data_IF_350654392894
#
_entry.id   IF_350654392894
#
_cell.length_a   1.000
_cell.length_b   1.000
_cell.length_c   1.000
_cell.angle_alpha   90.00
_cell.angle_beta   90.00
_cell.angle_gamma   90.00
#
_symmetry.space_group_name_H-M   'P 1'
#
loop_
_entity.id
_entity.type
_entity.pdbx_description
1 polymer ?
#
# COMPACT_ATOMS: atom_id res chain seq x y z
N UNK A 1 -19.63 12.37 28.21
CA UNK A 1 -18.81 13.52 27.77
C UNK A 1 -18.99 13.54 26.39
N UNK A 2 -19.85 14.61 26.14
CA UNK A 2 -20.28 14.25 23.97
C UNK A 2 -19.14 14.77 23.43
N UNK A 3 -18.53 13.43 22.49
CA UNK A 3 -17.30 13.97 21.78
C UNK A 3 -17.96 14.31 20.39
N UNK A 4 -18.47 15.92 20.72
CA UNK A 4 -19.16 16.52 19.34
C UNK A 4 -17.99 16.78 18.30
N UNK A 5 -17.48 16.54 17.54
CA UNK A 5 -16.27 16.87 16.47
C UNK A 5 -17.21 18.20 15.68
N UNK A 6 -16.17 19.13 15.92
CA UNK A 6 -15.98 20.51 15.25
C UNK A 6 -15.28 20.45 14.30
N UNK A 7 -15.93 21.35 13.44
CA UNK A 7 -14.45 21.82 12.22
C UNK A 7 -13.78 22.75 12.47
N UNK A 8 -12.41 22.66 12.22
CA UNK A 8 -11.19 23.60 13.30
C UNK A 8 -10.71 23.95 11.79
N UNK A 9 -10.39 23.96 10.87
CA UNK A 9 -9.69 24.36 9.37
C UNK A 9 -10.55 23.62 8.16
N UNK A 10 -11.19 24.42 6.75
CA UNK A 10 -11.41 23.34 5.74
C UNK A 10 -10.18 24.29 4.63
N UNK A 11 -9.81 23.20 4.03
CA UNK A 11 -9.20 23.40 2.65
C UNK A 11 -9.99 22.52 1.89
N UNK A 12 -9.88 23.34 0.73
CA UNK A 12 -10.86 23.16 -0.71
C UNK A 12 -9.63 22.06 -1.54
N UNK A 13 -10.15 21.06 -1.83
CA UNK A 13 -9.21 19.79 -2.77
C UNK A 13 -10.39 19.58 -3.72
N UNK A 14 -9.62 19.21 -4.88
CA UNK A 14 -10.24 18.48 -5.86
C UNK A 14 -9.93 17.00 -6.29
N UNK A 15 -10.95 16.13 -5.94
CA UNK A 15 -10.68 14.28 -6.08
C UNK A 15 -9.32 13.85 -5.66
N UNK A 16 -9.06 13.93 -4.46
CA UNK A 16 -8.31 13.28 -3.53
C UNK A 16 -8.65 12.37 -2.86
N UNK A 17 -7.40 11.36 -3.52
CA UNK A 17 -7.39 9.63 -3.46
C UNK A 17 -6.17 9.21 -2.62
N UNK A 18 -5.23 9.98 -2.40
CA UNK A 18 -4.27 9.34 -1.42
C UNK A 18 -4.20 10.49 0.19
N UNK A 19 -4.57 10.39 1.44
CA UNK A 19 -3.92 11.00 2.55
C UNK A 19 -3.54 10.15 3.71
N UNK A 20 -2.39 10.89 3.64
CA UNK A 20 -1.52 9.96 4.44
C UNK A 20 -0.44 11.08 5.43
N UNK A 21 -0.90 10.96 6.76
CA UNK A 21 -0.22 11.22 7.63
C UNK A 21 0.87 11.09 8.09
N UNK A 22 1.49 12.28 8.31
CA UNK A 22 3.55 12.23 8.60
C UNK A 22 3.63 12.76 10.28
N UNK A 23 3.33 11.59 11.25
CA UNK A 23 2.84 12.43 12.41
C UNK A 23 4.75 12.84 12.79
N UNK A 24 5.90 12.11 12.35
CA UNK A 24 7.28 12.32 13.11
C UNK A 24 7.78 13.58 11.94
N UNK A 25 7.13 13.94 11.24
CA UNK A 25 7.61 15.07 10.43
C UNK A 25 6.35 16.37 11.07
N UNK A 26 5.43 16.08 11.25
CA UNK A 26 4.48 16.58 11.54
C UNK A 26 4.18 17.30 9.95
N UNK A 27 3.39 16.57 9.34
CA UNK A 27 2.90 16.84 7.78
C UNK A 27 1.84 15.74 7.23
N UNK A 28 1.20 16.50 6.36
CA UNK A 28 -0.27 15.52 5.93
C UNK A 28 0.33 14.98 4.60
N UNK A 29 0.57 14.25 3.95
CA UNK A 29 0.38 13.87 2.45
C UNK A 29 -0.43 13.84 1.82
N UNK A 30 -1.30 15.12 0.77
CA UNK A 30 -2.47 14.82 0.24
C UNK A 30 -1.90 14.43 -1.18
N UNK A 31 -2.87 13.63 -2.08
CA UNK A 31 -2.75 13.32 -3.96
C UNK A 31 -3.66 13.22 -4.65
N UNK A 32 -4.14 14.06 -5.20
CA UNK A 32 -5.42 13.59 -6.13
C UNK A 32 -5.13 13.26 -7.85
N UNK A 33 -5.94 13.32 -8.40
CA UNK A 33 -6.39 13.13 -9.85
C UNK A 33 -6.71 13.88 -10.72
N UNK A 34 -6.74 15.37 -10.26
CA UNK A 34 -7.19 16.70 -10.92
C UNK A 34 -5.76 17.03 -11.97
N UNK A 35 -5.57 17.35 -13.30
CA UNK A 35 -4.53 17.41 -14.43
C UNK A 35 -3.46 17.13 -14.44
N UNK A 36 -3.72 15.33 -14.76
CA UNK A 36 -2.41 14.72 -14.79
C UNK A 36 -1.71 14.13 -12.86
N UNK A 37 -2.65 14.79 -12.19
CA UNK A 37 -1.97 14.14 -11.02
C UNK A 37 -1.72 15.26 -10.01
N UNK A 38 -1.80 15.38 -9.07
CA UNK A 38 -1.14 16.22 -8.35
C UNK A 38 -0.43 15.82 -6.44
N UNK A 39 0.26 15.77 -5.93
CA UNK A 39 0.68 15.51 -4.37
C UNK A 39 0.99 17.02 -3.93
N UNK A 40 0.41 17.42 -2.48
CA UNK A 40 0.93 18.24 -1.52
C UNK A 40 1.84 17.57 -0.44
N UNK A 41 2.36 18.24 0.31
CA UNK A 41 2.61 18.34 1.40
C UNK A 41 2.51 19.54 2.30
N UNK A 42 1.55 19.08 3.38
CA UNK A 42 0.67 20.27 4.07
C UNK A 42 1.29 20.10 5.66
N UNK A 43 1.30 21.41 6.27
CA UNK A 43 1.41 21.56 7.50
C UNK A 43 0.03 20.06 8.25
N UNK A 44 0.37 19.47 9.45
CA UNK A 44 -0.91 18.74 9.88
C UNK A 44 -1.46 19.38 10.81
N UNK A 45 -1.10 20.69 11.55
CA UNK A 45 -0.94 22.01 12.27
C UNK A 45 -2.05 22.62 11.38
N UNK A 46 -1.59 22.95 10.52
CA UNK A 46 -2.13 23.53 9.72
C UNK A 46 -2.78 23.40 8.02
N UNK A 47 -3.55 22.83 7.43
CA UNK A 47 -3.80 22.28 6.40
C UNK A 47 -3.83 23.28 5.42
N UNK A 48 -3.87 24.55 5.88
CA UNK A 48 -4.29 25.54 4.67
C UNK A 48 -2.43 25.93 3.93
N UNK A 49 -1.73 25.47 5.14
CA UNK A 49 -0.58 25.83 4.63
C UNK A 49 0.64 24.98 4.30
N UNK A 50 0.44 25.09 2.67
CA UNK A 50 0.92 23.99 2.10
C UNK A 50 2.84 24.36 1.91
N UNK A 51 3.09 23.06 2.33
CA UNK A 51 4.76 23.19 2.84
C UNK A 51 5.46 22.81 0.79
N UNK A 52 4.90 21.82 0.23
CA UNK A 52 5.55 21.47 -0.76
C UNK A 52 4.33 20.95 -1.95
N UNK A 53 4.23 21.04 -3.27
CA UNK A 53 3.23 20.97 -4.06
C UNK A 53 4.21 20.37 -5.55
N UNK A 54 3.75 19.45 -6.01
CA UNK A 54 4.39 19.04 -7.49
C UNK A 54 2.99 18.80 -8.18
N UNK A 55 3.02 19.21 -9.47
CA UNK A 55 1.93 18.82 -10.54
C UNK A 55 2.67 17.57 -11.56
N UNK A 56 1.88 17.00 -12.23
CA UNK A 56 2.09 15.98 -13.23
C UNK A 56 2.70 14.35 -12.56
N UNK A 57 2.25 14.24 -11.25
CA UNK A 57 2.53 13.09 -10.45
C UNK A 57 1.12 12.29 -10.23
N UNK A 58 1.05 11.01 -10.41
CA UNK A 58 0.02 10.10 -9.95
C UNK A 58 -0.08 9.05 -9.57
N UNK A 59 0.17 9.54 -7.83
CA UNK A 59 0.75 8.60 -6.62
C UNK A 59 -0.40 7.42 -6.72
N UNK A 60 -1.91 7.80 -6.71
CA UNK A 60 -3.06 7.17 -6.63
C UNK A 60 -3.30 6.76 -8.01
N UNK A 61 -4.57 5.78 -8.11
CA UNK A 61 -5.29 4.95 -9.08
C UNK A 61 -6.37 6.53 -9.91
N UNK A 62 -5.86 6.63 -11.48
CA UNK A 62 -6.58 7.20 -12.36
C UNK A 62 -8.07 6.95 -11.86
N UNK A 63 -8.85 5.87 -11.89
CA UNK A 63 -10.24 5.94 -12.13
C UNK A 63 -10.61 5.16 -10.52
N UNK A 64 -12.05 4.82 -9.91
CA UNK A 64 -12.14 4.46 -8.67
C UNK A 64 -11.83 3.02 -8.85
N UNK A 65 -10.23 3.30 -8.56
CA UNK A 65 -9.66 1.72 -8.68
C UNK A 65 -9.09 1.64 -6.81
N UNK A 66 -9.28 0.53 -5.98
CA UNK A 66 -8.61 0.37 -4.91
C UNK A 66 -7.04 0.56 -4.63
N UNK A 67 -6.31 1.59 -3.57
CA UNK A 67 -5.36 1.94 -3.35
C UNK A 67 -4.81 2.00 -1.75
N UNK A 68 -3.65 1.26 -1.54
CA UNK A 68 -2.88 2.02 0.17
C UNK A 68 -2.25 2.44 -0.19
N UNK A 69 -1.79 3.67 0.69
CA UNK A 69 -0.66 4.59 1.11
C UNK A 69 -0.55 4.52 2.43
N UNK A 70 0.80 4.71 2.92
CA UNK A 70 1.45 4.62 4.06
C UNK A 70 2.75 5.40 3.97
N UNK A 71 3.41 5.43 5.52
CA UNK A 71 4.44 6.13 5.92
C UNK A 71 5.30 4.81 6.06
N UNK A 72 5.95 3.84 5.19
CA UNK A 72 7.46 3.28 5.53
C UNK A 72 8.65 4.02 6.14
N UNK A 73 8.66 3.92 7.36
CA UNK A 73 9.91 4.36 7.89
C UNK A 73 10.15 6.07 7.64
N UNK A 74 10.58 6.53 6.36
CA UNK A 74 10.92 7.55 5.72
C UNK A 74 10.35 7.67 4.29
N UNK A 75 10.06 7.00 3.99
CA UNK A 75 9.30 6.76 2.11
C UNK A 75 7.79 6.61 2.98
N UNK A 76 7.08 7.07 1.01
CA UNK A 76 5.91 6.70 1.25
C UNK A 76 5.73 5.81 0.54
N UNK A 77 4.64 4.79 0.51
CA UNK A 77 5.12 3.44 0.31
C UNK A 77 3.50 3.40 -0.04
N UNK A 78 3.04 3.48 -1.37
CA UNK A 78 2.07 2.74 -2.54
C UNK A 78 1.58 1.97 -3.24
N UNK A 79 0.88 1.36 -2.48
CA UNK A 79 -0.20 -0.56 -3.22
C UNK A 79 -1.37 -0.02 -4.21
N UNK A 80 -0.86 0.08 -6.00
CA UNK A 80 -1.84 0.11 -6.22
C UNK A 80 -1.98 -0.56 -7.55
N UNK A 81 -3.06 -0.56 -8.20
CA UNK A 81 -2.83 -1.31 -10.19
C UNK A 81 -2.27 -0.34 -10.60
N UNK A 82 -1.66 -0.82 -11.91
CA UNK A 82 -0.77 -0.35 -12.69
C UNK A 82 -1.78 0.09 -13.92
N UNK A 83 -2.14 1.25 -13.80
CA UNK A 83 -2.78 2.33 -14.49
C UNK A 83 -2.52 2.79 -15.65
N UNK A 84 -0.85 2.76 -15.88
CA UNK A 84 -0.25 3.26 -17.40
C UNK A 84 -0.15 1.61 -17.97
N UNK A 85 -0.16 0.60 -17.65
CA UNK A 85 -0.04 -0.48 -18.19
C UNK A 85 -0.45 -0.88 -19.34
N UNK A 86 -0.23 -1.32 -20.64
CA UNK A 86 -0.63 -1.55 -22.18
C UNK A 86 -0.84 -3.04 -21.88
N UNK A 87 -2.33 -2.91 -23.14
CA UNK A 87 -3.03 -4.72 -23.31
C UNK A 87 -1.74 -5.48 -23.45
N UNK A 88 -0.49 -5.01 -23.66
CA UNK A 88 0.48 -6.25 -24.16
C UNK A 88 1.31 -6.72 -22.90
N UNK A 89 1.20 -5.26 -21.92
CA UNK A 89 2.38 -6.04 -20.74
C UNK A 89 2.25 -7.04 -19.77
N UNK A 90 3.27 -7.87 -19.62
CA UNK A 90 3.18 -9.21 -18.59
C UNK A 90 3.57 -8.30 -17.25
N UNK A 91 3.74 -7.90 -17.06
CA UNK A 91 4.70 -7.19 -15.99
C UNK A 91 4.28 -5.76 -15.89
N UNK A 92 3.13 -5.70 -14.48
CA UNK A 92 2.73 -4.76 -13.88
C UNK A 92 3.84 -4.01 -12.66
N UNK A 93 3.63 -2.35 -12.39
CA UNK A 93 4.10 -2.09 -11.39
C UNK A 93 3.01 -2.16 -10.40
N UNK A 94 3.15 -2.46 -9.23
CA UNK A 94 1.98 -2.64 -7.96
C UNK A 94 2.23 -2.18 -6.63
N UNK A 95 3.36 -1.91 -6.44
CA UNK A 95 4.13 -1.48 -5.25
C UNK A 95 5.59 -0.38 -5.78
N UNK A 96 5.13 0.99 -4.93
CA UNK A 96 6.49 1.99 -5.48
C UNK A 96 6.67 2.50 -3.87
N UNK A 97 8.04 3.14 -4.05
CA UNK A 97 8.26 3.77 -2.92
C UNK A 97 8.69 4.78 -2.90
N UNK A 98 8.60 6.05 -2.29
CA UNK A 98 8.21 7.67 -3.12
C UNK A 98 9.16 8.03 -1.43
N UNK A 99 9.89 9.11 -2.49
CA UNK A 99 10.84 9.91 -0.90
C UNK A 99 9.64 11.25 -0.55
N UNK A 100 9.95 11.20 0.75
CA UNK A 100 9.13 12.18 1.46
C UNK A 100 9.89 13.45 2.14
N UNK A 101 11.12 13.40 1.62
CA UNK A 101 12.12 14.20 2.24
C UNK A 101 12.85 15.14 1.12
N UNK A 102 12.84 16.26 0.81
CA UNK A 102 14.12 16.86 0.12
C UNK A 102 15.32 16.53 0.08
N UNK A 103 16.09 16.06 0.90
CA UNK A 103 17.74 15.88 0.86
C UNK A 103 17.65 14.02 0.57
N UNK A 104 16.65 13.73 0.12
CA UNK A 104 16.57 11.98 -0.62
C UNK A 104 16.85 12.53 -1.83
N UNK A 105 17.73 11.46 -2.62
CA UNK A 105 18.28 11.36 -4.18
C UNK A 105 16.73 11.58 -5.04
N UNK A 106 16.54 13.22 -5.48
CA UNK A 106 16.03 12.99 -6.50
C UNK A 106 14.43 13.85 -5.76
N UNK A 107 14.77 14.13 -4.67
CA UNK A 107 13.88 14.74 -3.95
C UNK A 107 12.12 14.22 -3.94
N UNK A 108 11.93 15.20 -2.85
CA UNK A 108 10.13 14.50 -2.65
C UNK A 108 9.33 14.13 -3.71
N UNK A 109 8.95 12.56 -3.30
CA UNK A 109 7.76 12.21 -4.66
C UNK A 109 8.73 11.65 -5.33
N UNK A 110 9.96 11.61 -5.65
CA UNK A 110 10.92 11.02 -6.19
C UNK A 110 10.93 9.56 -6.21
N UNK A 111 10.71 8.35 -6.83
CA UNK A 111 10.80 7.22 -7.15
C UNK A 111 11.95 6.56 -7.53
N UNK A 112 13.13 7.48 -7.49
CA UNK A 112 14.55 7.07 -8.28
C UNK A 112 14.77 6.09 -6.81
N UNK A 113 15.47 4.94 -7.62
CA UNK A 113 16.50 4.43 -6.53
C UNK A 113 17.92 4.43 -7.25
N UNK A 114 19.04 3.61 -6.45
CA UNK A 114 20.59 3.68 -6.50
C UNK A 114 20.72 2.79 -8.07
N UNK A 115 20.41 3.23 -9.25
CA UNK A 115 20.89 2.53 -10.16
C UNK A 115 19.26 2.18 -11.49
N UNK A 116 18.54 2.41 -10.47
CA UNK A 116 16.89 1.92 -11.12
C UNK A 116 16.12 2.29 -9.92
N UNK A 117 14.46 2.32 -10.76
CA UNK A 117 13.58 2.37 -9.28
C UNK A 117 13.45 0.71 -8.32
N UNK A 118 13.03 1.02 -7.73
CA UNK A 118 12.64 0.26 -6.92
C UNK A 118 11.18 -0.06 -6.69
N UNK A 119 10.46 -1.34 -7.22
CA UNK A 119 9.14 -1.57 -7.30
C UNK A 119 9.02 -2.91 -6.88
N UNK A 120 7.79 -3.25 -6.37
CA UNK A 120 7.37 -4.76 -6.69
C UNK A 120 6.64 -4.85 -8.02
N UNK A 121 6.90 -6.02 -9.52
CA UNK A 121 6.34 -6.08 -10.35
C UNK A 121 5.32 -7.24 -10.05
N UNK A 122 3.97 -6.97 -10.59
CA UNK A 122 3.02 -8.38 -10.65
C UNK A 122 3.21 -8.90 -12.25
N UNK A 123 3.15 -10.10 -12.11
CA UNK A 123 2.37 -11.07 -13.24
C UNK A 123 1.21 -11.00 -13.98
N UNK A 124 0.20 -10.64 -12.90
CA UNK A 124 -1.30 -10.60 -12.80
C UNK A 124 -1.31 -9.25 -12.58
N UNK A 125 -2.59 -8.56 -13.60
CA UNK A 125 -3.13 -7.62 -14.07
C UNK A 125 -3.97 -6.88 -12.37
N UNK A 126 -4.83 -8.17 -12.06
CA UNK A 126 -6.28 -8.39 -11.68
C UNK A 126 -5.71 -7.73 -10.19
N UNK A 127 -5.67 -6.59 -9.59
CA UNK A 127 -4.47 -6.45 -8.21
C UNK A 127 -5.79 -5.37 -7.24
N UNK A 128 -6.13 -5.71 -6.32
CA UNK A 128 -7.27 -4.61 -5.23
C UNK A 128 -6.42 -4.46 -3.97
N UNK A 129 -5.89 -3.53 -3.85
CA UNK A 129 -5.29 -3.51 -2.54
C UNK A 129 -6.08 -2.74 -1.38
N UNK A 130 -6.15 -3.47 -0.35
CA UNK A 130 -7.59 -3.39 0.53
C UNK A 130 -6.83 -2.81 1.84
N UNK A 131 -6.05 -2.94 2.82
CA UNK A 131 -5.08 -2.39 3.71
C UNK A 131 -3.06 -2.51 4.23
N UNK A 132 -3.05 -1.78 4.49
CA UNK A 132 -1.80 -1.69 4.64
C UNK A 132 -1.36 -0.93 5.93
N UNK A 133 0.09 -1.41 6.60
CA UNK A 133 0.14 -0.80 7.85
C UNK A 133 1.69 -0.70 7.89
N UNK A 134 2.41 -0.14 8.92
CA UNK A 134 3.70 -0.03 9.61
C UNK A 134 3.81 -0.36 10.74
N UNK A 135 4.37 -1.00 10.85
CA UNK A 135 5.22 -1.52 12.12
C UNK A 135 6.13 -1.02 12.88
N UNK A 136 6.31 -0.44 13.81
CA UNK A 136 7.27 0.58 14.20
C UNK A 136 8.47 -0.63 14.87
N UNK A 137 8.40 -1.32 15.16
CA UNK A 137 9.26 -2.25 16.13
C UNK A 137 8.94 -3.98 15.99
N UNK A 138 9.96 -4.52 15.30
CA UNK A 138 10.74 -4.01 13.84
C UNK A 138 10.09 -3.27 12.96
N UNK A 139 10.62 -2.31 12.56
CA UNK A 139 10.85 -1.31 11.27
C UNK A 139 10.05 -2.31 10.14
N UNK A 140 8.69 -2.53 9.38
CA UNK A 140 8.31 -3.56 8.85
C UNK A 140 6.48 -3.06 8.37
N UNK A 141 7.19 -3.10 7.06
CA UNK A 141 5.28 -2.94 6.19
C UNK A 141 4.70 -3.76 5.89
N UNK A 142 3.18 -3.85 6.01
CA UNK A 142 2.54 -5.07 5.67
C UNK A 142 1.47 -4.29 4.41
N UNK A 143 1.18 -4.86 3.26
CA UNK A 143 0.06 -4.60 2.34
C UNK A 143 -0.49 -5.77 1.90
N UNK A 144 -1.84 -6.14 2.61
CA UNK A 144 -2.89 -7.16 1.87
C UNK A 144 -3.74 -6.34 0.64
N UNK A 145 -3.96 -7.35 -0.28
CA UNK A 145 -4.43 -7.31 -1.31
C UNK A 145 -5.74 -8.48 -2.03
N UNK A 146 -6.34 -8.37 -2.92
CA UNK A 146 -7.30 -9.50 -3.53
C UNK A 146 -6.32 -9.44 -4.96
N UNK A 147 -5.96 -10.62 -5.76
CA UNK A 147 -5.78 -11.08 -6.78
C UNK A 147 -5.94 -11.98 -7.18
N UNK A 148 -6.18 -12.18 -8.60
CA UNK A 148 -6.51 -13.28 -9.64
C UNK A 148 -5.29 -14.15 -10.00
N UNK A 149 -5.07 -15.14 -9.27
CA UNK A 149 -3.83 -16.00 -9.11
C UNK A 149 -4.15 -17.87 -10.04
N UNK A 150 -3.73 -18.21 -11.39
CA UNK A 150 -4.40 -19.46 -11.43
C UNK A 150 -6.12 -19.51 -11.36
N UNK A 151 -6.74 -19.05 -12.01
CA UNK A 151 -8.14 -18.60 -11.85
C UNK A 151 -9.13 -18.99 -10.92
N UNK A 152 -8.06 -18.67 -9.73
CA UNK A 152 -8.53 -18.44 -8.15
C UNK A 152 -8.72 -17.16 -7.84
N UNK A 153 -9.77 -16.60 -7.18
CA UNK A 153 -8.96 -15.26 -6.12
C UNK A 153 -8.81 -16.01 -4.90
N UNK A 154 -7.47 -14.64 -4.74
CA UNK A 154 -6.32 -14.79 -3.42
C UNK A 154 -6.46 -13.95 -2.91
N UNK A 155 -6.59 -13.91 -1.10
CA UNK A 155 -5.93 -13.14 -0.37
C UNK A 155 -4.50 -13.01 -0.13
N UNK A 156 -3.89 -12.18 -0.09
CA UNK A 156 -1.97 -12.39 0.07
C UNK A 156 -2.06 -11.26 0.96
N UNK A 157 -0.52 -11.44 1.86
CA UNK A 157 0.07 -10.18 2.56
C UNK A 157 1.53 -10.39 1.94
N UNK A 158 1.89 -9.43 1.72
CA UNK A 158 3.31 -8.89 1.41
C UNK A 158 3.95 -8.47 2.72
N UNK A 159 4.89 -8.30 2.82
CA UNK A 159 5.81 -7.67 4.00
C UNK A 159 6.99 -7.46 3.46
N UNK A 160 7.81 -6.44 3.86
CA UNK A 160 8.79 -5.60 4.31
C UNK A 160 9.73 -5.37 4.92
N UNK A 161 10.61 -5.27 4.87
CA UNK A 161 11.73 -4.75 6.04
C UNK A 161 11.74 -3.84 6.10
N UNK A 162 11.38 -2.60 6.47
CA UNK A 162 11.15 -1.30 6.23
C UNK A 162 12.64 -0.61 7.39
N UNK A 163 13.11 -1.27 7.83
CA UNK A 163 14.44 -0.84 8.69
C UNK A 163 15.59 -0.52 7.76
N UNK A 164 15.88 -0.92 6.33
CA UNK A 164 16.95 -0.94 5.54
C UNK A 164 16.79 0.42 4.81
N UNK A 165 18.18 0.89 4.42
CA UNK A 165 18.26 2.40 4.05
C UNK A 165 17.99 2.76 2.97
N UNK A 166 18.02 2.00 2.52
CA UNK A 166 17.84 1.85 0.20
C UNK A 166 16.27 1.10 0.02
N UNK A 167 15.93 2.00 -0.30
CA UNK A 167 14.41 1.69 -1.24
C UNK A 167 14.56 0.10 -2.08
N UNK A 168 16.06 -0.24 -2.67
CA UNK A 168 16.23 -1.37 -3.25
C UNK A 168 16.02 -2.53 -2.32
N UNK A 169 17.04 -2.18 -1.08
CA UNK A 169 16.57 -3.02 -0.11
C UNK A 169 15.82 -3.55 0.43
N UNK A 170 14.76 -2.58 0.87
CA UNK A 170 13.42 -2.74 1.39
C UNK A 170 12.53 -3.49 0.32
N UNK A 171 12.63 -3.30 -0.54
CA UNK A 171 11.96 -3.74 -2.26
C UNK A 171 11.88 -5.60 -2.03
N UNK A 172 13.55 -5.72 -1.95
CA UNK A 172 13.80 -7.11 -2.45
C UNK A 172 13.62 -7.64 -0.94
N UNK A 173 13.38 -6.85 0.19
CA UNK A 173 13.23 -8.00 1.39
C UNK A 173 11.69 -8.47 1.45
N UNK A 174 11.17 -7.99 0.25
CA UNK A 174 9.71 -8.74 -0.02
C UNK A 174 9.66 -10.20 0.66
N UNK A 175 8.82 -10.85 1.34
CA UNK A 175 8.06 -11.92 2.26
C UNK A 175 6.59 -12.12 1.64
N UNK A 176 6.15 -13.12 1.20
CA UNK A 176 5.01 -13.07 0.86
C UNK A 176 4.01 -14.57 1.35
N UNK A 177 2.67 -14.26 1.83
CA UNK A 177 2.44 -15.36 1.95
C UNK A 177 0.90 -15.26 1.40
N UNK A 178 -0.63 -16.42 0.75
CA UNK A 178 -1.56 -16.65 0.87
C UNK A 178 -2.36 -16.90 1.93
N UNK A 179 -3.56 -15.47 2.44
CA UNK A 179 -4.18 -15.83 3.68
C UNK A 179 -5.42 -16.63 2.92
N UNK A 180 -5.80 -17.73 3.40
CA UNK A 180 -6.54 -18.36 3.51
C UNK A 180 -8.22 -18.01 4.59
N UNK A 181 -9.19 -17.34 4.38
CA UNK A 181 -10.60 -17.31 5.03
C UNK A 181 -11.18 -18.53 5.28
N UNK A 182 -11.32 -19.54 6.34
CA UNK A 182 -12.12 -20.13 6.94
C UNK A 182 -12.48 -21.55 5.95
N UNK A 183 -12.40 -22.59 6.97
CA UNK A 183 -13.08 -23.97 6.58
C UNK A 183 -14.24 -24.27 6.41
N UNK A 184 -15.04 -23.46 7.15
CA UNK A 184 -16.37 -23.49 6.64
C UNK A 184 -16.97 -23.27 5.33
N UNK A 185 -16.80 -22.21 5.24
CA UNK A 185 -17.22 -21.75 3.31
C UNK A 185 -16.02 -21.13 3.09
N UNK A 186 -16.02 -20.98 1.39
CA UNK A 186 -15.05 -20.54 0.39
C UNK A 186 -15.25 -18.67 0.86
N UNK A 187 -14.02 -17.87 1.10
CA UNK A 187 -14.57 -16.53 1.24
C UNK A 187 -12.80 -16.39 0.68
N UNK A 188 -13.15 -15.61 -0.46
CA UNK A 188 -11.88 -15.34 -1.36
C UNK A 188 -11.41 -13.93 -1.42
N UNK A 189 -12.43 -13.02 -0.81
CA UNK A 189 -12.05 -11.62 -0.76
C UNK A 189 -12.18 -11.21 0.51
N UNK A 190 -11.15 -10.42 0.84
CA UNK A 190 -10.49 -9.38 1.96
C UNK A 190 -11.64 -8.20 1.61
N UNK A 191 -12.15 -7.70 2.46
CA UNK A 191 -12.93 -6.40 2.31
C UNK A 191 -12.65 -5.07 3.18
N UNK A 192 -12.07 -5.77 4.33
CA UNK A 192 -11.29 -4.74 5.29
C UNK A 192 -10.33 -5.63 5.90
N UNK A 193 -9.84 -4.89 7.18
CA UNK A 193 -9.50 -4.96 7.93
C UNK A 193 -8.38 -3.94 8.90
N UNK A 194 -8.01 -5.07 9.92
CA UNK A 194 -7.13 -4.28 10.90
C UNK A 194 -6.04 -4.47 11.84
N UNK A 195 -5.04 -4.18 11.72
CA UNK A 195 -4.28 -4.33 12.58
C UNK A 195 -4.45 -4.23 14.35
N UNK A 196 -4.43 -5.46 14.64
CA UNK A 196 -5.26 -5.67 16.61
C UNK A 196 -3.20 -5.09 17.71
N UNK A 197 -3.10 -4.00 18.10
CA UNK A 197 -2.20 -4.26 18.61
C UNK A 197 -1.52 -4.97 19.66
N UNK A 198 -0.38 -5.98 19.73
CA UNK A 198 -0.57 -6.54 20.63
C UNK A 198 0.90 -6.76 21.19
N UNK A 199 1.39 -7.14 22.30
CA UNK A 199 2.49 -6.83 22.67
C UNK A 199 3.63 -8.04 22.24
N UNK A 200 3.48 -9.13 22.14
CA UNK A 200 4.08 -10.25 21.49
C UNK A 200 3.95 -10.65 20.41
N UNK A 201 2.87 -9.87 19.66
CA UNK A 201 3.38 -10.55 18.00
C UNK A 201 2.52 -9.34 17.12
N UNK A 202 2.14 -9.84 15.97
CA UNK A 202 1.38 -8.73 14.83
C UNK A 202 0.22 -9.39 14.75
N UNK A 203 -0.69 -9.04 15.53
CA UNK A 203 -2.02 -9.83 15.42
C UNK A 203 -3.10 -9.08 14.14
N UNK A 204 -3.93 -9.85 13.54
CA UNK A 204 -4.25 -9.05 12.42
C UNK A 204 -5.76 -9.86 12.19
N UNK A 205 -6.65 -8.88 11.87
CA UNK A 205 -8.28 -9.52 11.80
C UNK A 205 -8.03 -8.84 10.29
N UNK A 206 -9.46 -9.66 9.48
CA UNK A 206 -9.57 -9.47 8.65
C UNK A 206 -10.99 -9.95 8.17
N UNK A 207 -12.04 -9.08 7.77
CA UNK A 207 -13.36 -9.32 7.11
C UNK A 207 -13.09 -9.97 5.86
N UNK A 208 -13.81 -11.32 5.59
CA UNK A 208 -13.90 -12.25 4.32
C UNK A 208 -15.19 -12.48 3.53
N UNK A 209 -14.95 -12.19 2.48
CA UNK A 209 -16.44 -12.42 2.01
C UNK A 209 -16.37 -13.12 1.10
N UNK A 210 -17.84 -13.61 0.19
CA UNK A 210 -17.71 -14.45 -1.28
C UNK A 210 -18.06 -13.36 -1.69
N UNK A 211 -17.30 -13.40 -2.96
CA UNK A 211 -17.32 -12.45 -4.22
C UNK A 211 -19.26 -12.66 -4.91
N UNK A 212 -19.98 -13.23 -4.81
CA UNK A 212 -21.31 -13.07 -5.20
C UNK A 212 -22.47 -13.07 -4.09
N UNK A 213 -21.95 -13.41 -2.68
CA UNK A 213 -23.04 -13.32 -1.59
C UNK A 213 -22.52 -12.44 -0.51
N UNK A 214 -22.60 -11.31 -0.08
CA UNK A 214 -22.47 -10.27 0.81
C UNK A 214 -22.21 -10.89 2.55
N UNK A 215 -23.98 -11.61 2.09
CA UNK A 215 -24.27 -12.47 3.58
C UNK A 215 -23.40 -13.79 3.91
N UNK A 216 -22.64 -14.04 3.28
CA UNK A 216 -21.31 -14.97 3.29
C UNK A 216 -19.96 -14.66 3.96
N UNK A 217 -20.06 -13.23 4.93
CA UNK A 217 -19.24 -13.04 4.98
C UNK A 217 -18.54 -13.61 6.86
N UNK A 218 -17.00 -13.48 6.92
CA UNK A 218 -16.52 -13.68 8.54
C UNK A 218 -15.46 -12.86 8.55
N UNK A 219 -15.44 -12.87 10.18
CA UNK A 219 -14.35 -12.05 10.66
C UNK A 219 -13.61 -13.40 10.98
N UNK A 220 -11.80 -13.03 10.96
CA UNK A 220 -11.14 -14.13 11.26
C UNK A 220 -9.75 -13.50 11.49
N UNK A 221 -8.99 -14.22 12.71
CA UNK A 221 -7.95 -13.41 13.41
C UNK A 221 -6.48 -14.33 12.83
N UNK A 222 -5.49 -13.80 12.25
CA UNK A 222 -4.58 -14.43 12.12
C UNK A 222 -3.04 -13.57 12.99
N UNK A 223 -2.38 -14.83 13.33
CA UNK A 223 -0.92 -14.41 13.80
C UNK A 223 -0.30 -14.14 12.38
N UNK A 224 0.38 -12.39 11.88
CA UNK A 224 1.32 -12.74 11.05
C UNK A 224 2.48 -12.10 11.17
N UNK A 225 3.23 -12.07 12.39
CA UNK A 225 4.65 -12.06 12.75
C UNK A 225 5.50 -13.09 12.10
N UNK A 226 5.04 -14.28 11.49
CA UNK A 226 6.03 -14.43 10.70
C UNK A 226 5.49 -15.28 9.38
N UNK A 227 5.23 -13.87 8.43
CA UNK A 227 4.99 -14.26 7.23
C UNK A 227 6.56 -14.34 6.71
N UNK A 228 6.57 -15.01 5.35
CA UNK A 228 7.65 -15.45 4.77
C UNK A 228 7.42 -16.60 3.51
N UNK A 229 8.32 -16.34 2.83
CA UNK A 229 8.09 -17.36 1.71
C UNK A 229 8.00 -15.96 0.39
N UNK A 230 7.41 -16.72 -0.83
CA UNK A 230 7.38 -16.18 -1.87
C UNK A 230 5.73 -16.53 -2.50
N UNK A 231 5.45 -15.59 -3.21
CA UNK A 231 3.30 -15.88 -3.97
C UNK A 231 4.05 -15.92 -5.52
N UNK A 232 3.54 -16.52 -6.34
CA UNK A 232 3.69 -16.71 -7.61
C UNK A 232 3.39 -15.35 -7.95
N UNK A 233 3.98 -14.37 -9.18
CA UNK A 233 3.53 -13.62 -9.72
C UNK A 233 3.65 -12.70 -9.30
N UNK A 234 4.62 -12.34 -7.90
CA UNK A 234 4.70 -11.36 -7.33
C UNK A 234 6.03 -10.90 -6.68
N UNK A 235 7.00 -10.24 -7.53
CA UNK A 235 8.69 -9.96 -7.28
C UNK A 235 9.04 -9.12 -7.57
N UNK A 236 10.06 -8.22 -6.51
CA UNK A 236 11.06 -7.44 -6.69
C UNK A 236 12.11 -6.76 -8.21
N UNK A 237 11.52 -5.84 -8.74
CA UNK A 237 12.15 -5.33 -9.72
C UNK A 237 13.63 -5.91 -9.39
N UNK A 238 14.37 -6.45 -10.65
CA UNK A 238 15.52 -7.28 -11.09
C UNK A 238 15.80 -8.30 -10.94
N UNK A 239 15.19 -9.50 -10.51
CA UNK A 239 14.32 -10.55 -9.90
C UNK A 239 14.28 -11.19 -10.75
N UNK A 240 14.92 -12.32 -11.84
CA UNK A 240 14.59 -13.13 -12.78
C UNK A 240 13.88 -14.81 -12.18
N UNK A 241 12.70 -15.13 -12.56
CA UNK A 241 11.67 -14.35 -13.61
C UNK A 241 10.58 -14.17 -12.53
N UNK A 242 10.17 -13.07 -12.51
CA UNK A 242 8.37 -13.08 -11.64
C UNK A 242 7.59 -14.41 -12.14
N UNK A 243 7.22 -15.30 -11.53
CA UNK A 243 6.51 -16.49 -11.76
C UNK A 243 6.86 -17.76 -12.09
N UNK A 244 8.27 -17.70 -11.86
CA UNK A 244 8.83 -19.23 -11.70
C UNK A 244 8.77 -19.54 -10.32
N UNK A 245 8.22 -20.90 -10.03
CA UNK A 245 8.63 -21.50 -8.28
C UNK A 245 10.01 -22.22 -9.03
#
# INVERSE_FOLDING_TARGET
>A
MRHDLYEEKRKYVIRVNILVPFDTNSTLITCGTFEDGYCEVLDINDITNTIYYERNILLGPRQDEESVAFIADRYLLVGKKDDDAKAQDTIYSVVTLWNTLQSQPGDIFSKIAEGSDAIIQSTVRDVEFVDGFQRVSPSESYLFLNTMTDYERKVLVLRMNSSKEKKRDIIRSLQAATIRCCSDKVRSVLVASTVIPSVNGVIWAGVFSAQKDPENSALALYDISNVQGRVKGFCPTGDRPCGSE
#
